data_IF_989526945524
#
_entry.id   IF_989526945524
#
_cell.length_a   1.000
_cell.length_b   1.000
_cell.length_c   1.000
_cell.angle_alpha   90.00
_cell.angle_beta   90.00
_cell.angle_gamma   90.00
#
_symmetry.space_group_name_H-M   'P 1'
#
loop_
_entity.id
_entity.type
_entity.pdbx_description
1 polymer ?
#
# COMPACT_ATOMS: atom_id res chain seq x y z
N UNK A 1 -13.46 -3.91 15.52
CA UNK A 1 -12.52 -4.46 14.06
C UNK A 1 -11.52 -3.41 13.96
N UNK A 2 -11.38 -2.32 13.65
CA UNK A 2 -10.61 -1.47 13.80
C UNK A 2 -9.37 -1.36 14.37
N UNK A 3 -9.82 -0.78 15.84
CA UNK A 3 -9.18 -1.23 17.27
C UNK A 3 -7.94 -2.39 17.04
N UNK A 4 -8.61 -3.60 17.58
CA UNK A 4 -7.72 -4.62 16.75
C UNK A 4 -6.98 -4.83 16.22
N UNK A 5 -7.23 -4.00 15.04
CA UNK A 5 -6.46 -4.16 13.50
C UNK A 5 -5.11 -3.34 14.21
N UNK A 6 -5.32 -1.87 14.08
CA UNK A 6 -4.05 -1.24 14.93
C UNK A 6 -3.55 -1.79 15.61
N UNK A 7 -3.89 -2.30 16.91
CA UNK A 7 -3.42 -2.90 18.23
C UNK A 7 -2.37 -4.30 17.79
N UNK A 8 -2.56 -5.04 16.52
CA UNK A 8 -2.06 -6.11 15.93
C UNK A 8 -0.62 -5.83 15.28
N UNK A 9 -1.00 -4.54 14.86
CA UNK A 9 0.40 -3.90 14.72
C UNK A 9 1.55 -3.46 15.20
N UNK A 10 2.77 -3.44 15.05
CA UNK A 10 4.30 -2.77 15.43
C UNK A 10 3.25 -1.35 16.33
N UNK A 11 3.71 -1.18 17.54
CA UNK A 11 2.66 0.34 18.30
C UNK A 11 4.18 1.38 17.54
N UNK A 12 5.56 1.09 17.87
CA UNK A 12 6.70 1.88 16.96
C UNK A 12 6.66 2.43 16.16
N UNK A 13 6.19 1.70 14.64
CA UNK A 13 6.32 1.96 13.55
C UNK A 13 4.90 2.52 12.69
N UNK A 14 4.40 1.64 13.67
CA UNK A 14 2.65 1.49 12.95
C UNK A 14 2.54 1.75 11.21
N UNK A 15 2.89 0.92 10.71
CA UNK A 15 2.96 1.40 9.32
C UNK A 15 1.91 1.04 8.79
N UNK A 16 1.14 1.74 7.94
CA UNK A 16 -0.36 1.68 7.45
C UNK A 16 -0.42 0.14 6.50
N UNK A 17 0.78 0.66 5.46
CA UNK A 17 0.99 -0.23 4.37
C UNK A 17 0.71 -1.85 4.58
N UNK A 18 1.10 -2.03 6.13
CA UNK A 18 0.61 -3.88 6.75
C UNK A 18 -0.57 -4.01 7.11
N UNK A 19 -1.52 -3.06 7.06
CA UNK A 19 -3.25 -3.44 6.87
C UNK A 19 -3.51 -3.76 5.50
N UNK A 20 -3.74 -4.66 5.19
CA UNK A 20 -4.56 -5.12 3.79
C UNK A 20 -5.90 -4.84 3.96
N UNK A 21 -6.49 -4.50 3.14
CA UNK A 21 -8.16 -4.10 3.28
C UNK A 21 -8.24 -4.87 1.41
N UNK A 22 -9.26 -6.00 1.69
CA UNK A 22 -9.28 -6.64 0.58
C UNK A 22 -11.26 -6.45 0.12
N UNK A 23 -11.21 -5.86 -0.61
CA UNK A 23 -12.76 -5.56 -1.66
C UNK A 23 -13.26 -7.46 -2.30
N UNK A 24 -14.19 -7.61 -1.95
CA UNK A 24 -14.63 -8.90 -2.01
C UNK A 24 -16.45 -8.57 -2.50
N UNK A 25 -17.18 -8.26 -3.51
CA UNK A 25 -18.26 -8.02 -4.09
C UNK A 25 -19.31 -9.31 -3.64
N UNK A 26 -20.53 -8.81 -3.29
CA UNK A 26 -21.25 -9.51 -2.80
C UNK A 26 -21.26 -9.80 -1.50
N UNK A 27 -22.44 -10.58 -1.09
CA UNK A 27 -23.38 -10.46 0.38
C UNK A 27 -23.27 -9.54 1.21
N UNK A 28 -23.54 -9.37 2.35
CA UNK A 28 -24.02 -8.22 3.91
C UNK A 28 -22.61 -7.40 4.20
N UNK A 29 -22.63 -6.47 4.36
CA UNK A 29 -21.51 -5.58 4.83
C UNK A 29 -21.05 -6.12 6.09
N UNK A 30 -22.02 -6.38 7.03
CA UNK A 30 -21.80 -7.12 7.98
C UNK A 30 -20.70 -8.82 8.01
N UNK A 31 -20.74 -9.07 6.79
CA UNK A 31 -20.11 -10.12 6.60
C UNK A 31 -18.78 -10.18 6.58
N UNK A 32 -18.28 -8.79 6.84
CA UNK A 32 -16.65 -8.27 6.64
C UNK A 32 -15.89 -9.04 8.15
N UNK A 33 -14.84 -9.49 7.35
CA UNK A 33 -13.80 -10.18 8.79
C UNK A 33 -12.74 -9.74 8.91
N UNK A 34 -12.30 -9.56 10.29
CA UNK A 34 -10.78 -9.25 10.58
C UNK A 34 -10.07 -10.71 10.80
N UNK A 35 -8.91 -10.79 9.95
CA UNK A 35 -7.73 -11.36 10.13
C UNK A 35 -6.49 -11.29 10.64
N UNK A 36 -6.21 -11.88 11.32
CA UNK A 36 -4.89 -11.73 12.24
C UNK A 36 -3.85 -12.26 11.64
N UNK A 37 -3.28 -11.76 10.65
CA UNK A 37 -2.61 -12.38 10.07
C UNK A 37 -2.18 -12.04 7.98
N UNK A 38 -2.43 -12.28 7.46
CA UNK A 38 -2.62 -11.94 5.79
C UNK A 38 -3.76 -12.94 5.34
N UNK A 39 -4.55 -12.55 4.03
CA UNK A 39 -4.91 -13.14 3.35
C UNK A 39 -4.84 -12.31 1.74
N UNK A 40 -4.93 -13.02 0.89
CA UNK A 40 -4.39 -12.67 -0.59
C UNK A 40 -5.87 -13.67 -1.25
N UNK A 41 -5.98 -12.80 -2.48
CA UNK A 41 -6.81 -13.76 -3.46
C UNK A 41 -6.52 -14.94 -3.93
N UNK A 42 -6.69 -16.09 -4.59
CA UNK A 42 -6.15 -17.00 -5.13
C UNK A 42 -5.90 -16.58 -6.44
N UNK A 43 -4.31 -16.74 -6.68
CA UNK A 43 -4.06 -16.18 -8.10
C UNK A 43 -3.93 -17.57 -8.98
N UNK A 44 -3.62 -17.21 -10.30
CA UNK A 44 -3.80 -18.50 -11.15
C UNK A 44 -3.49 -19.43 -11.02
N UNK A 45 -4.01 -20.50 -11.33
CA UNK A 45 -3.41 -22.00 -10.59
C UNK A 45 -3.90 -23.40 -11.76
N UNK A 46 -2.76 -23.44 -11.92
CA UNK A 46 -2.17 -24.53 -12.98
C UNK A 46 -2.91 -26.34 -12.86
N UNK A 47 -2.68 -26.47 -13.97
CA UNK A 47 -3.41 -28.17 -13.96
C UNK A 47 -2.96 -29.18 -12.58
N UNK A 48 -4.18 -29.96 -11.54
CA UNK A 48 -2.93 -29.91 -10.31
C UNK A 48 -3.60 -29.86 -8.99
N UNK A 49 -3.37 -28.57 -9.22
CA UNK A 49 -3.97 -27.54 -7.72
C UNK A 49 -5.00 -27.97 -6.88
N UNK A 50 -6.43 -28.59 -7.56
CA UNK A 50 -7.50 -28.99 -7.08
C UNK A 50 -7.12 -29.87 -5.80
N UNK A 51 -6.11 -30.94 -6.43
CA UNK A 51 -5.77 -32.01 -4.97
C UNK A 51 -5.11 -31.59 -4.19
N UNK A 52 -4.24 -30.42 -4.10
CA UNK A 52 -3.50 -29.43 -3.13
C UNK A 52 -4.42 -29.94 -1.60
N UNK A 53 -3.74 -29.82 -0.89
CA UNK A 53 -4.47 -29.96 0.89
C UNK A 53 -4.68 -28.15 0.80
N UNK A 54 -5.86 -28.30 1.32
CA UNK A 54 -6.69 -26.80 1.18
C UNK A 54 -6.27 -26.49 3.00
N UNK A 55 -5.93 -27.03 4.02
CA UNK A 55 -5.70 -26.73 5.20
C UNK A 55 -4.64 -27.23 5.69
N UNK A 56 -3.92 -26.44 6.40
CA UNK A 56 -2.23 -26.97 7.14
C UNK A 56 -2.42 -26.13 8.40
N UNK A 57 -2.33 -27.38 9.51
CA UNK A 57 -1.94 -26.91 10.73
C UNK A 57 -0.62 -26.46 10.56
N UNK A 58 0.03 -25.28 11.57
CA UNK A 58 1.50 -25.28 11.51
C UNK A 58 2.58 -25.62 10.73
N UNK A 59 2.35 -25.14 9.25
CA UNK A 59 2.86 -25.10 7.98
C UNK A 59 4.08 -24.11 8.10
N UNK A 60 5.21 -25.08 7.40
CA UNK A 60 6.18 -24.51 6.86
C UNK A 60 6.05 -23.52 5.55
N UNK A 61 6.43 -22.31 5.59
CA UNK A 61 5.89 -20.98 4.36
C UNK A 61 7.21 -20.99 4.07
N UNK A 62 7.09 -20.93 2.53
CA UNK A 62 8.35 -20.29 1.98
C UNK A 62 8.56 -19.43 0.90
N UNK A 63 8.95 -17.83 0.69
CA UNK A 63 8.55 -17.01 0.14
C UNK A 63 9.73 -17.47 -1.54
N UNK A 64 9.49 -17.13 -2.23
CA UNK A 64 10.44 -17.10 -3.69
C UNK A 64 9.78 -15.92 -4.48
N UNK A 65 11.45 -15.21 -5.27
CA UNK A 65 11.57 -14.97 -6.05
C UNK A 65 11.49 -15.83 -7.61
N UNK A 66 10.99 -16.28 -7.87
CA UNK A 66 12.04 -17.23 -8.95
C UNK A 66 10.65 -17.82 -9.78
N UNK A 67 11.31 -17.88 -11.24
CA UNK A 67 10.58 -18.68 -11.94
C UNK A 67 10.40 -19.64 -11.97
N UNK A 68 9.36 -20.72 -11.47
CA UNK A 68 9.17 -22.05 -11.48
C UNK A 68 8.59 -22.62 -12.94
N UNK A 69 8.76 -22.40 -14.28
CA UNK A 69 8.15 -22.53 -15.43
C UNK A 69 9.50 -23.66 -15.95
N UNK A 70 9.04 -24.36 -17.03
CA UNK A 70 10.08 -24.78 -17.99
C UNK A 70 9.71 -24.06 -18.76
N UNK A 71 10.59 -23.31 -19.31
CA UNK A 71 11.37 -22.28 -20.66
C UNK A 71 12.07 -23.24 -21.63
N UNK A 72 11.37 -23.25 -23.16
CA UNK A 72 12.18 -23.89 -24.81
C UNK A 72 13.56 -23.16 -24.48
N UNK A 73 13.66 -22.10 -23.96
CA UNK A 73 14.53 -20.95 -24.90
C UNK A 73 16.14 -20.87 -23.73
N UNK A 74 17.02 -21.39 -24.50
CA UNK A 74 18.48 -21.84 -23.97
C UNK A 74 19.26 -21.02 -23.07
N UNK A 75 18.70 -19.72 -22.88
CA UNK A 75 19.37 -18.29 -22.36
C UNK A 75 18.48 -18.20 -20.88
N UNK A 76 17.72 -18.14 -20.12
CA UNK A 76 16.99 -17.97 -19.30
C UNK A 76 16.39 -19.19 -18.47
N UNK A 77 16.99 -19.64 -16.82
CA UNK A 77 16.25 -20.48 -16.51
C UNK A 77 15.47 -21.86 -17.06
N UNK A 78 16.16 -22.90 -17.20
CA UNK A 78 15.86 -24.48 -17.54
C UNK A 78 15.56 -24.30 -15.42
N UNK A 79 14.19 -24.41 -15.38
CA UNK A 79 14.18 -25.10 -13.92
C UNK A 79 14.55 -26.53 -14.10
N UNK A 80 15.37 -26.96 -13.48
CA UNK A 80 16.12 -27.85 -13.06
C UNK A 80 15.31 -28.47 -11.63
N UNK A 81 14.59 -29.90 -12.31
CA UNK A 81 14.55 -30.95 -11.49
C UNK A 81 14.96 -31.07 -9.88
N UNK A 82 16.29 -30.47 -9.99
CA UNK A 82 17.51 -30.40 -8.86
C UNK A 82 16.29 -28.98 -7.84
N UNK A 83 15.82 -28.11 -8.35
CA UNK A 83 15.17 -26.73 -7.65
C UNK A 83 13.87 -27.22 -6.78
N UNK A 84 13.12 -28.01 -7.47
CA UNK A 84 12.46 -28.42 -7.00
C UNK A 84 12.34 -29.60 -5.73
N UNK A 85 13.53 -30.40 -5.71
CA UNK A 85 14.19 -31.53 -4.57
C UNK A 85 14.41 -30.60 -3.54
N UNK A 86 15.25 -29.44 -4.12
CA UNK A 86 15.76 -28.37 -2.82
C UNK A 86 14.86 -28.28 -2.11
N UNK A 87 13.57 -28.06 -2.28
CA UNK A 87 12.68 -26.83 -1.82
C UNK A 87 12.07 -28.04 -1.48
N UNK A 88 11.48 -29.03 -1.75
CA UNK A 88 10.99 -30.13 -0.95
C UNK A 88 11.87 -30.48 0.52
N UNK A 89 12.91 -30.85 0.43
CA UNK A 89 14.00 -30.68 1.07
C UNK A 89 14.12 -29.84 2.55
N UNK A 90 13.93 -28.89 2.49
CA UNK A 90 13.27 -27.98 3.34
C UNK A 90 11.90 -27.98 3.90
N UNK A 91 11.17 -29.18 3.47
CA UNK A 91 10.10 -29.42 4.56
C UNK A 91 9.27 -28.10 4.24
N UNK A 92 9.03 -27.33 3.35
CA UNK A 92 7.96 -26.56 3.22
C UNK A 92 7.14 -26.74 2.56
N UNK A 93 5.64 -26.31 2.94
CA UNK A 93 4.12 -26.92 2.93
C UNK A 93 3.61 -25.93 2.02
N UNK A 94 3.85 -24.63 2.63
CA UNK A 94 3.41 -23.60 1.64
C UNK A 94 4.47 -22.97 0.68
N UNK A 95 4.55 -22.89 -0.40
CA UNK A 95 5.50 -22.05 -1.26
C UNK A 95 4.55 -21.26 -1.82
N UNK A 96 4.91 -19.79 -1.86
CA UNK A 96 4.31 -18.69 -2.62
C UNK A 96 5.74 -17.81 -3.31
N UNK A 97 5.41 -17.49 -4.82
CA UNK A 97 6.34 -17.22 -5.94
C UNK A 97 5.26 -15.78 -6.12
N UNK A 98 6.29 -14.63 -6.33
CA UNK A 98 5.76 -13.79 -7.03
C UNK A 98 5.96 -13.70 -8.57
N UNK A 99 6.64 -14.68 -8.70
CA UNK A 99 6.53 -15.01 -10.37
C UNK A 99 5.89 -16.30 -10.54
N UNK A 100 5.49 -17.20 -11.87
CA UNK A 100 4.73 -17.80 -12.66
C UNK A 100 5.39 -19.17 -11.97
N UNK A 101 4.62 -20.53 -11.62
CA UNK A 101 4.60 -21.05 -11.03
C UNK A 101 4.28 -22.33 -12.24
N UNK A 102 4.81 -23.07 -12.86
CA UNK A 102 4.45 -24.26 -14.49
C UNK A 102 3.61 -25.14 -14.01
N UNK A 103 2.90 -25.87 -14.85
CA UNK A 103 2.02 -27.42 -14.77
C UNK A 103 2.91 -28.36 -13.98
N UNK A 104 4.51 -28.65 -14.50
CA UNK A 104 4.80 -29.36 -14.09
C UNK A 104 5.64 -29.25 -12.66
N UNK A 105 5.97 -28.27 -12.24
CA UNK A 105 6.13 -27.81 -10.99
C UNK A 105 5.16 -28.17 -9.87
N UNK A 106 3.30 -27.31 -10.15
CA UNK A 106 2.39 -27.74 -9.63
C UNK A 106 2.13 -29.09 -9.08
N UNK A 107 2.16 -30.09 -10.23
CA UNK A 107 1.70 -31.70 -10.13
C UNK A 107 3.07 -31.97 -9.51
N UNK A 108 4.24 -31.48 -9.20
CA UNK A 108 5.58 -32.09 -8.44
C UNK A 108 4.90 -32.20 -7.04
N UNK A 109 4.20 -31.01 -6.82
CA UNK A 109 4.08 -30.65 -5.31
C UNK A 109 3.09 -31.05 -4.72
N UNK A 110 1.75 -31.20 -6.29
CA UNK A 110 0.36 -32.10 -5.41
C UNK A 110 0.59 -33.38 -5.01
N UNK A 111 1.82 -34.34 -6.05
CA UNK A 111 2.21 -35.13 -5.23
C UNK A 111 2.76 -35.45 -3.87
N UNK A 112 3.14 -34.66 -3.10
CA UNK A 112 3.88 -34.67 -2.02
C UNK A 112 2.76 -33.72 -0.87
N UNK A 113 1.67 -33.79 -1.54
CA UNK A 113 1.23 -32.70 -0.10
C UNK A 113 1.51 -31.51 -0.52
N UNK A 114 1.69 -30.33 -0.90
CA UNK A 114 2.46 -29.27 -0.90
C UNK A 114 1.70 -27.99 -1.43
N UNK A 115 1.12 -27.13 -1.03
CA UNK A 115 0.43 -25.81 -1.54
C UNK A 115 1.36 -25.05 -2.25
N UNK A 116 1.08 -24.70 -3.74
CA UNK A 116 1.39 -23.44 -4.46
C UNK A 116 1.23 -22.56 -4.91
N UNK A 117 1.46 -21.48 -4.69
CA UNK A 117 0.83 -20.23 -5.45
C UNK A 117 1.84 -19.51 -5.99
N UNK A 118 1.77 -19.44 -7.70
CA UNK A 118 2.41 -18.54 -8.38
C UNK A 118 1.64 -16.96 -8.50
N UNK A 119 2.22 -15.68 -9.06
CA UNK A 119 1.59 -14.48 -9.75
C UNK A 119 1.20 -14.18 -8.57
N UNK A 120 1.77 -14.05 -6.79
CA UNK A 120 1.37 -13.23 -5.98
C UNK A 120 2.30 -11.85 -6.11
N UNK A 121 1.23 -10.99 -5.83
CA UNK A 121 1.32 -9.58 -5.97
C UNK A 121 2.44 -9.24 -4.80
N UNK A 122 3.81 -8.52 -5.07
CA UNK A 122 4.91 -8.29 -4.22
C UNK A 122 4.23 -7.66 -2.92
N UNK A 123 3.28 -6.76 -2.67
CA UNK A 123 2.71 -6.03 -1.44
C UNK A 123 2.41 -7.09 -0.92
N UNK A 124 1.59 -7.92 -1.03
CA UNK A 124 0.63 -9.44 -0.59
C UNK A 124 2.04 -10.34 0.47
N UNK A 125 2.92 -10.55 -0.65
CA UNK A 125 4.46 -11.39 -0.31
C UNK A 125 5.38 -10.75 0.67
N UNK A 126 5.25 -9.36 0.54
CA UNK A 126 5.62 -8.73 1.53
C UNK A 126 5.46 -8.92 2.86
N UNK A 127 3.82 -8.63 2.88
CA UNK A 127 3.68 -8.48 4.11
C UNK A 127 3.03 -10.35 4.55
N UNK A 128 3.03 -11.01 3.61
CA UNK A 128 3.41 -12.55 4.38
C UNK A 128 4.50 -12.96 5.30
N UNK A 129 5.12 -12.34 4.50
CA UNK A 129 7.14 -11.99 4.97
C UNK A 129 6.72 -11.51 6.30
N UNK A 130 6.29 -10.49 6.61
CA UNK A 130 6.38 -9.19 7.73
C UNK A 130 5.52 -10.75 8.94
N UNK A 131 4.36 -11.24 8.67
CA UNK A 131 3.46 -11.81 8.89
C UNK A 131 4.21 -13.56 9.73
N UNK A 132 5.02 -13.94 8.87
CA UNK A 132 5.41 -15.70 9.25
C UNK A 132 7.03 -15.61 9.49
N UNK A 133 7.65 -13.92 9.79
CA UNK A 133 8.58 -14.33 10.11
C UNK A 133 9.93 -14.85 8.83
N UNK A 134 9.64 -15.25 7.82
CA UNK A 134 10.38 -15.42 6.82
C UNK A 134 11.28 -14.52 5.97
N UNK A 135 11.66 -14.62 5.08
CA UNK A 135 12.77 -13.67 3.74
C UNK A 135 12.26 -14.35 2.55
N UNK A 136 12.33 -13.35 1.70
CA UNK A 136 11.56 -13.53 0.22
C UNK A 136 13.27 -14.21 -0.47
N UNK A 137 13.61 -15.50 -0.63
CA UNK A 137 14.44 -15.89 -1.41
C UNK A 137 14.58 -15.83 -3.05
N UNK A 138 15.61 -15.51 -3.57
CA UNK A 138 15.88 -15.26 -5.14
C UNK A 138 16.35 -16.79 -5.83
N UNK A 139 17.13 -17.72 -5.36
CA UNK A 139 17.68 -18.86 -5.03
C UNK A 139 16.73 -20.21 -4.95
N UNK A 140 17.10 -20.97 -5.22
CA UNK A 140 16.50 -22.48 -4.55
C UNK A 140 17.28 -23.34 -3.56
N UNK A 141 18.95 -22.94 -4.28
CA UNK A 141 20.05 -23.37 -3.62
C UNK A 141 20.48 -23.35 -2.14
N UNK A 142 20.53 -22.56 -1.52
CA UNK A 142 20.67 -21.78 -0.31
C UNK A 142 19.31 -21.43 0.46
N UNK A 143 18.60 -22.40 0.79
CA UNK A 143 17.14 -21.91 1.29
C UNK A 143 17.36 -22.92 2.99
N UNK A 144 17.87 -21.99 3.71
CA UNK A 144 17.66 -22.26 5.61
C UNK A 144 16.36 -21.84 6.24
N UNK A 145 16.35 -22.91 7.56
CA UNK A 145 15.52 -23.08 7.87
C UNK A 145 15.25 -21.99 8.65
N UNK A 146 16.01 -20.81 8.74
CA UNK A 146 15.92 -19.26 9.11
C UNK A 146 15.32 -18.34 8.46
N UNK A 147 14.54 -18.69 6.80
CA UNK A 147 14.08 -18.10 5.77
C UNK A 147 12.56 -18.86 5.70
N UNK A 148 12.57 -19.40 6.42
CA UNK A 148 11.15 -20.64 6.36
C UNK A 148 10.51 -19.70 7.34
N UNK A 149 8.99 -19.53 7.06
CA UNK A 149 7.97 -18.64 7.98
C UNK A 149 7.21 -20.15 8.66
N UNK A 150 6.42 -19.57 10.15
CA UNK A 150 5.48 -20.14 10.19
C UNK A 150 4.25 -20.12 10.49
N UNK A 151 2.94 -20.19 10.26
CA UNK A 151 1.81 -19.49 11.15
C UNK A 151 1.06 -20.87 11.42
N UNK A 152 -0.06 -20.23 12.86
CA UNK A 152 -0.72 -21.20 13.06
C UNK A 152 -1.62 -22.12 12.01
N UNK A 153 -2.17 -21.44 11.56
CA UNK A 153 -3.19 -22.23 10.20
C UNK A 153 -3.16 -21.58 8.95
N UNK A 154 -3.34 -22.08 7.79
CA UNK A 154 -3.36 -21.78 6.81
C UNK A 154 -4.98 -22.56 6.03
N UNK A 155 -5.43 -22.17 5.36
CA UNK A 155 -7.18 -21.67 5.02
C UNK A 155 -7.31 -21.63 3.75
N UNK A 156 -7.35 -22.63 2.89
CA UNK A 156 -7.83 -21.85 1.25
C UNK A 156 -9.46 -22.08 1.54
N UNK A 157 -10.23 -21.03 1.53
CA UNK A 157 -11.62 -20.39 2.15
C UNK A 157 -12.66 -19.58 0.57
N UNK A 158 -13.89 -20.31 0.48
CA UNK A 158 -14.13 -19.54 -0.55
C UNK A 158 -14.96 -18.16 0.12
N UNK A 159 -14.90 -17.11 -0.27
CA UNK A 159 -15.55 -15.81 0.24
C UNK A 159 -16.23 -15.22 -0.65
N UNK A 160 -17.83 -15.29 -1.08
CA UNK A 160 -18.43 -14.81 -2.22
C UNK A 160 -18.10 -15.69 -3.25
N UNK A 161 -17.65 -15.02 -4.24
CA UNK A 161 -17.39 -15.67 -5.85
C UNK A 161 -15.87 -16.38 -5.80
N UNK A 162 -15.35 -15.78 -5.04
CA UNK A 162 -13.64 -16.29 -4.85
C UNK A 162 -12.80 -16.45 -3.84
N UNK A 163 -12.08 -17.37 -4.20
CA UNK A 163 -11.41 -18.13 -3.22
C UNK A 163 -10.21 -17.57 -3.09
N UNK A 164 -10.01 -17.40 -1.28
CA UNK A 164 -8.95 -16.61 -0.80
C UNK A 164 -8.02 -17.44 0.37
N UNK A 165 -6.33 -17.26 0.11
CA UNK A 165 -6.07 -17.75 1.24
C UNK A 165 -5.59 -17.48 2.34
N UNK A 166 -5.75 -18.11 3.32
CA UNK A 166 -6.01 -16.86 4.82
C UNK A 166 -4.91 -17.92 5.47
N UNK A 167 -3.77 -17.01 5.93
CA UNK A 167 -2.93 -17.53 7.11
C UNK A 167 -3.22 -16.54 8.33
N UNK A 168 -3.59 -17.29 9.72
CA UNK A 168 -3.52 -16.96 10.54
C UNK A 168 -2.60 -17.59 11.80
N UNK A 169 -3.02 -16.84 12.39
CA UNK A 169 -2.09 -16.88 13.96
C UNK A 169 -0.64 -16.57 13.50
N UNK A 170 0.13 -16.08 12.80
CA UNK A 170 1.08 -15.72 13.06
C UNK A 170 2.08 -15.30 14.10
N UNK A 171 2.79 -15.76 14.46
CA UNK A 171 4.14 -16.01 15.85
C UNK A 171 4.54 -13.94 15.86
N UNK A 172 4.67 -13.81 14.78
CA UNK A 172 5.28 -12.20 14.22
C UNK A 172 4.28 -11.63 13.79
N UNK A 173 3.01 -11.50 13.88
CA UNK A 173 2.06 -11.31 13.17
C UNK A 173 2.17 -9.57 12.78
N UNK A 174 2.79 -8.54 12.66
CA UNK A 174 2.87 -7.19 12.48
C UNK A 174 1.79 -6.75 11.65
N UNK A 175 1.24 -7.20 11.06
CA UNK A 175 0.16 -7.22 9.97
C UNK A 175 -1.13 -7.97 10.01
N UNK A 176 -2.25 -7.26 9.21
CA UNK A 176 -3.48 -7.62 9.86
C UNK A 176 -4.12 -7.55 8.37
N UNK A 177 -5.49 -8.12 7.63
CA UNK A 177 -5.88 -8.44 6.90
C UNK A 177 -7.74 -7.81 6.85
N UNK A 178 -8.38 -6.76 6.53
CA UNK A 178 -9.94 -6.71 6.43
C UNK A 178 -10.03 -7.39 5.23
N UNK A 179 -11.08 -8.19 5.36
CA UNK A 179 -11.62 -8.65 3.98
C UNK A 179 -12.72 -7.84 4.39
N UNK A 180 -13.21 -7.17 3.45
CA UNK A 180 -14.69 -6.05 3.23
C UNK A 180 -15.77 -6.85 2.01
N UNK A 181 -16.96 -6.87 2.80
CA UNK A 181 -18.36 -7.31 2.03
C UNK A 181 -19.53 -6.59 1.63
N UNK A 182 -19.64 -6.74 0.73
CA UNK A 182 -20.87 -5.63 0.64
C UNK A 182 -21.72 -5.97 -1.47
N UNK A 183 -22.60 -5.42 -1.08
CA UNK A 183 -23.58 -5.84 -2.21
C UNK A 183 -23.14 -4.87 -3.24
N UNK A 184 -22.93 -3.50 -3.17
CA UNK A 184 -22.45 -3.31 -4.38
C UNK A 184 -21.00 -2.57 -3.94
N UNK A 185 -20.18 -2.40 -5.25
CA UNK A 185 -18.97 -1.92 -5.34
C UNK A 185 -18.77 -0.50 -4.39
N UNK A 186 -19.55 0.37 -5.14
CA UNK A 186 -19.31 2.21 -4.44
C UNK A 186 -19.62 1.67 -3.19
N UNK A 187 -20.43 1.24 -2.39
CA UNK A 187 -20.46 1.09 -0.76
C UNK A 187 -19.12 0.46 -0.34
N UNK A 188 -18.46 -0.80 -0.85
CA UNK A 188 -17.79 -1.33 -0.37
C UNK A 188 -16.16 -0.15 -0.55
N UNK A 189 -15.98 0.85 -1.63
CA UNK A 189 -15.35 1.47 -1.86
C UNK A 189 -15.75 2.90 -0.63
N UNK A 190 -16.65 2.92 -0.18
CA UNK A 190 -17.20 4.28 0.99
C UNK A 190 -17.01 3.65 2.02
N UNK A 191 -16.94 2.41 2.67
CA UNK A 191 -16.81 1.44 3.40
C UNK A 191 -15.12 1.21 4.21
N UNK A 192 -14.29 1.30 3.32
CA UNK A 192 -12.84 1.05 2.43
C UNK A 192 -12.12 2.37 2.94
N UNK A 193 -12.73 3.50 2.51
CA UNK A 193 -12.60 4.73 2.94
C UNK A 193 -13.21 5.61 4.07
N UNK A 194 -14.28 4.74 4.96
CA UNK A 194 -14.34 5.03 6.47
C UNK A 194 -13.57 4.68 7.33
N UNK A 195 -12.98 3.11 6.60
CA UNK A 195 -12.18 2.01 7.97
C UNK A 195 -10.71 3.08 7.41
N UNK A 196 -10.17 3.29 6.23
CA UNK A 196 -9.17 4.04 6.39
C UNK A 196 -9.04 4.95 7.68
N UNK A 197 -9.86 6.30 7.62
CA UNK A 197 -9.88 7.27 8.51
C UNK A 197 -10.23 7.10 9.98
N UNK A 198 -11.12 6.03 9.96
CA UNK A 198 -10.90 5.47 11.67
C UNK A 198 -9.51 4.69 12.06
N UNK A 199 -8.94 3.99 10.66
CA UNK A 199 -7.17 3.33 11.15
C UNK A 199 -6.44 4.63 11.77
N UNK A 200 -6.63 5.90 10.58
CA UNK A 200 -5.68 7.18 10.76
C UNK A 200 -6.35 7.62 12.43
N UNK A 201 -7.15 7.89 12.47
CA UNK A 201 -7.75 8.23 13.88
C UNK A 201 -7.02 7.35 14.94
N UNK A 202 -7.46 6.11 14.90
CA UNK A 202 -6.78 5.78 16.29
C UNK A 202 -5.47 5.23 16.22
N UNK A 203 -4.66 5.29 15.08
CA UNK A 203 -3.39 5.21 15.02
C UNK A 203 -2.75 6.73 15.58
N UNK A 204 -3.05 7.83 15.52
CA UNK A 204 -3.18 8.90 15.90
C UNK A 204 -2.70 9.02 17.34
N UNK A 205 -4.27 8.67 17.74
CA UNK A 205 -4.63 8.23 19.27
C UNK A 205 -3.70 7.88 19.74
N UNK A 206 -3.03 6.68 19.75
CA UNK A 206 -1.83 6.13 20.59
C UNK A 206 -0.71 6.60 20.20
N UNK A 207 -0.46 7.55 19.32
CA UNK A 207 0.91 8.09 19.72
C UNK A 207 1.06 9.36 20.18
N UNK A 208 -0.70 10.04 20.49
CA UNK A 208 -0.79 11.04 21.23
C UNK A 208 -1.77 11.18 22.07
N UNK A 209 -1.54 10.99 23.07
CA UNK A 209 -2.98 11.06 24.21
C UNK A 209 -3.82 12.46 24.69
N UNK A 210 -3.63 13.79 23.67
CA UNK A 210 -4.18 14.60 24.03
C UNK A 210 -5.49 14.25 22.97
N UNK A 211 -6.68 14.46 23.53
CA UNK A 211 -8.10 14.52 22.80
C UNK A 211 -8.70 15.79 23.38
N UNK A 212 -9.20 16.19 22.20
CA UNK A 212 -10.27 17.74 22.53
C UNK A 212 -11.43 17.12 21.63
N UNK A 213 -12.60 18.12 22.51
CA UNK A 213 -13.98 18.10 21.63
C UNK A 213 -13.46 18.96 20.25
N UNK A 214 -14.41 18.73 19.77
CA UNK A 214 -14.46 20.13 18.46
C UNK A 214 -14.17 21.70 18.84
N UNK A 215 -13.33 22.56 19.04
CA UNK A 215 -13.13 23.92 19.41
C UNK A 215 -12.91 23.78 20.67
N UNK A 216 -12.00 23.14 21.74
CA UNK A 216 -12.17 23.45 23.37
C UNK A 216 -12.94 23.20 24.07
N UNK A 217 -14.27 23.49 23.54
CA UNK A 217 -15.31 23.30 24.30
C UNK A 217 -15.90 21.90 23.67
N UNK A 218 -15.99 21.59 24.96
CA UNK A 218 -16.75 20.35 25.47
C UNK A 218 -18.35 20.13 24.88
N UNK A 219 -19.07 21.25 24.84
CA UNK A 219 -20.23 21.45 24.33
C UNK A 219 -20.45 21.41 22.78
N UNK A 220 -20.92 20.85 22.15
CA UNK A 220 -21.43 20.63 20.18
C UNK A 220 -22.34 20.44 20.31
N UNK A 221 -22.99 19.92 18.78
CA UNK A 221 -24.10 19.71 18.53
C UNK A 221 -24.24 17.93 18.08
N UNK A 222 -25.32 17.51 18.59
CA UNK A 222 -25.76 16.14 18.32
C UNK A 222 -26.42 16.07 17.18
N UNK A 223 -25.81 15.65 16.21
CA UNK A 223 -26.38 15.51 14.91
C UNK A 223 -27.49 14.22 14.76
N UNK A 224 -28.01 13.57 15.77
CA UNK A 224 -29.03 12.18 15.82
C UNK A 224 -30.28 13.33 16.30
N UNK A 225 -29.70 14.10 17.53
CA UNK A 225 -30.95 15.02 18.06
C UNK A 225 -31.30 16.50 17.57
N UNK A 226 -30.03 16.85 17.06
CA UNK A 226 -30.28 17.76 16.60
C UNK A 226 -29.84 19.01 17.33
N UNK A 227 -29.38 18.55 18.44
CA UNK A 227 -29.39 19.87 19.72
C UNK A 227 -28.05 19.73 20.36
N UNK A 228 -28.00 20.71 21.06
CA UNK A 228 -26.53 21.31 22.03
C UNK A 228 -26.48 19.94 23.13
N UNK A 229 -25.62 19.41 22.85
CA UNK A 229 -24.78 18.32 23.99
C UNK A 229 -23.52 18.49 24.26
N UNK A 230 -22.89 18.08 25.26
CA UNK A 230 -21.72 17.34 25.80
C UNK A 230 -21.10 16.19 25.20
N UNK A 231 -20.31 16.72 24.37
CA UNK A 231 -19.42 15.69 23.76
C UNK A 231 -18.69 15.30 23.92
N UNK A 232 -18.09 15.40 25.44
CA UNK A 232 -16.95 14.36 26.47
C UNK A 232 -18.06 13.25 26.73
N UNK A 233 -19.69 13.83 27.68
CA UNK A 233 -20.49 12.68 28.03
C UNK A 233 -21.00 11.60 26.43
N UNK A 234 -21.03 11.85 25.36
CA UNK A 234 -21.34 11.09 23.98
C UNK A 234 -20.20 10.45 23.71
N UNK A 235 -18.91 10.65 24.31
CA UNK A 235 -17.56 9.80 23.68
C UNK A 235 -17.31 10.08 22.51
N UNK A 236 -17.68 11.51 21.93
CA UNK A 236 -17.25 12.19 20.57
C UNK A 236 -15.95 12.97 21.01
N UNK A 237 -14.87 11.92 21.02
CA UNK A 237 -13.71 12.79 20.43
C UNK A 237 -12.58 12.67 19.71
N UNK A 238 -11.54 13.90 19.41
CA UNK A 238 -10.94 13.51 18.06
C UNK A 238 -9.38 14.02 18.69
N UNK A 239 -8.38 13.35 18.14
CA UNK A 239 -6.94 13.62 18.56
C UNK A 239 -7.05 15.14 18.34
N UNK A 240 -6.16 15.94 19.15
CA UNK A 240 -5.58 17.34 19.24
C UNK A 240 -4.63 17.46 18.14
N UNK A 241 -4.19 16.91 17.89
CA UNK A 241 -2.87 16.61 16.93
C UNK A 241 -3.95 16.98 15.35
N UNK A 242 -4.94 16.49 14.75
CA UNK A 242 -6.08 16.87 13.45
C UNK A 242 -6.18 18.37 13.69
N UNK A 243 -7.32 18.81 14.83
CA UNK A 243 -6.96 20.08 14.88
C UNK A 243 -6.34 21.00 15.08
N UNK A 244 -4.41 20.84 15.43
CA UNK A 244 -3.71 21.85 15.11
C UNK A 244 -3.23 21.72 13.77
N UNK A 245 -2.92 20.49 12.97
CA UNK A 245 -2.94 20.93 11.73
C UNK A 245 -3.67 21.10 10.79
N UNK A 246 -5.00 21.18 10.92
CA UNK A 246 -6.05 21.61 10.13
C UNK A 246 -5.73 23.06 10.19
N UNK A 247 -5.80 23.92 11.39
CA UNK A 247 -5.76 25.66 11.54
C UNK A 247 -4.34 25.83 10.74
N UNK A 248 -3.54 24.93 10.80
CA UNK A 248 -2.16 25.61 10.49
C UNK A 248 -2.10 25.52 9.12
N UNK A 249 -2.51 24.28 8.25
CA UNK A 249 -2.83 24.24 6.86
C UNK A 249 -3.90 25.06 6.57
N UNK A 250 -4.80 25.04 7.07
CA UNK A 250 -5.99 26.31 6.26
C UNK A 250 -5.19 27.74 6.52
N UNK A 251 -4.52 28.43 7.48
CA UNK A 251 -3.63 29.29 7.83
C UNK A 251 -2.63 29.73 6.51
N UNK A 252 -1.73 28.73 6.58
CA UNK A 252 -0.81 28.80 5.21
C UNK A 252 -1.89 29.03 3.79
N UNK A 253 -2.96 27.75 3.37
CA UNK A 253 -3.27 28.36 2.11
C UNK A 253 -3.71 29.55 2.14
N UNK A 254 -4.33 29.92 2.90
CA UNK A 254 -5.38 31.45 2.75
C UNK A 254 -4.28 32.14 2.94
N UNK A 255 -3.07 32.04 3.82
CA UNK A 255 -2.24 33.44 3.28
C UNK A 255 -1.49 33.38 2.01
N UNK A 256 -1.40 32.44 1.25
CA UNK A 256 -0.68 32.07 0.32
C UNK A 256 -1.51 32.77 -0.93
N UNK A 257 -3.00 32.56 -0.49
CA UNK A 257 -4.15 32.95 -1.81
C UNK A 257 -3.54 34.84 -1.53
N UNK A 258 -4.09 35.19 -0.33
CA UNK A 258 -3.87 36.48 0.08
C UNK A 258 -2.68 37.07 -0.43
N UNK A 259 -1.69 36.58 -0.33
CA UNK A 259 0.07 37.00 -0.61
C UNK A 259 -0.14 36.97 -1.99
N UNK A 260 -1.09 36.40 -3.32
CA UNK A 260 -1.02 36.37 -4.57
C UNK A 260 -1.84 38.35 -5.10
N UNK A 261 -1.31 38.97 -5.74
CA UNK A 261 -1.73 39.69 -6.05
C UNK A 261 -2.04 39.83 -7.50
N UNK A 262 -1.17 39.72 -8.14
CA UNK A 262 -1.50 38.99 -9.65
C UNK A 262 -1.11 37.64 -10.16
N UNK A 263 -2.89 37.36 -10.98
CA UNK A 263 -2.68 35.94 -11.54
C UNK A 263 -2.63 35.83 -13.14
N UNK A 264 -1.25 35.74 -13.48
CA UNK A 264 -1.40 35.89 -14.91
C UNK A 264 -1.61 34.33 -15.55
N UNK A 265 -2.68 33.95 -16.75
CA UNK A 265 -2.57 32.83 -17.40
C UNK A 265 -2.23 32.95 -18.96
N UNK A 266 -1.07 32.55 -18.87
CA UNK A 266 -0.68 32.57 -20.41
C UNK A 266 -1.61 31.36 -21.09
N UNK A 267 -2.04 31.58 -22.50
CA UNK A 267 -2.76 31.03 -23.00
C UNK A 267 -1.77 30.29 -23.61
N UNK A 268 -2.22 29.26 -24.24
CA UNK A 268 -1.69 27.93 -24.98
C UNK A 268 -1.42 28.58 -26.00
N UNK A 269 0.22 28.85 -26.54
CA UNK A 269 0.30 29.65 -28.09
C UNK A 269 -0.39 28.53 -29.07
N UNK A 270 -1.42 29.10 -29.95
CA UNK A 270 -1.83 28.62 -31.03
C UNK A 270 -1.29 27.50 -32.26
N UNK A 271 -0.67 26.50 -32.38
CA UNK A 271 0.33 26.23 -33.09
C UNK A 271 -0.06 26.83 -34.50
N UNK A 272 1.06 27.30 -34.90
CA UNK A 272 0.94 28.19 -35.63
C UNK A 272 0.17 27.87 -37.07
N UNK A 273 -0.25 28.58 -37.73
CA UNK A 273 -1.88 28.30 -38.87
C UNK A 273 -0.30 28.56 -40.18
N UNK A 274 -0.73 27.26 -40.58
CA UNK A 274 -0.15 26.70 -41.81
C UNK A 274 -0.61 28.48 -42.65
N UNK A 275 0.35 28.72 -43.17
CA UNK A 275 0.40 29.60 -44.10
C UNK A 275 0.09 29.51 -45.46
N UNK A 276 -0.39 29.87 -45.81
CA UNK A 276 -1.11 29.34 -47.44
C UNK A 276 0.05 29.04 -47.90
N UNK A 277 -0.47 28.01 -49.18
CA UNK A 277 1.06 27.03 -49.47
C UNK A 277 1.91 28.24 -50.17
N UNK A 278 2.91 28.06 -50.19
CA UNK A 278 4.13 28.97 -50.85
C UNK A 278 4.22 28.57 -52.52
N UNK A 279 3.76 29.65 -53.44
CA UNK A 279 4.38 29.45 -54.68
C UNK A 279 5.17 28.38 -54.83
N UNK A 280 5.22 27.37 -55.79
CA UNK A 280 5.87 25.82 -56.58
C UNK A 280 6.87 26.79 -57.07
N UNK A 281 8.35 27.19 -56.39
CA UNK A 281 9.44 27.93 -57.15
C UNK A 281 10.29 28.40 -56.34
N UNK A 282 10.13 29.05 -54.99
CA UNK A 282 11.19 29.37 -53.97
C UNK A 282 12.33 28.24 -53.24
N UNK A 283 12.22 27.22 -53.55
CA UNK A 283 12.64 26.21 -53.06
C UNK A 283 14.15 25.63 -53.07
N UNK A 284 15.14 26.09 -54.07
CA UNK A 284 16.09 26.09 -54.39
C UNK A 284 17.05 27.25 -53.50
N UNK A 285 16.70 28.44 -53.45
CA UNK A 285 17.82 29.44 -52.38
C UNK A 285 17.89 29.70 -51.11
N UNK A 286 17.04 28.98 -50.26
CA UNK A 286 17.22 29.15 -48.74
C UNK A 286 17.73 28.12 -48.12
N UNK A 287 18.08 27.02 -48.78
CA UNK A 287 19.68 25.65 -48.76
C UNK A 287 20.88 26.39 -48.55
N UNK A 288 21.02 27.73 -48.99
CA UNK A 288 22.84 28.33 -49.46
C UNK A 288 23.29 28.97 -48.26
N UNK A 289 22.29 29.62 -47.18
CA UNK A 289 22.71 30.18 -46.58
C UNK A 289 21.89 30.12 -45.28
N UNK A 290 22.59 29.82 -44.00
CA UNK A 290 24.06 29.68 -43.84
C UNK A 290 23.69 29.58 -42.08
N UNK A 291 24.76 28.91 -40.86
CA UNK A 291 24.84 28.96 -40.15
C UNK A 291 24.31 29.27 -38.66
N UNK A 292 24.35 28.53 -37.79
CA UNK A 292 24.03 28.04 -36.41
C UNK A 292 24.70 29.32 -35.69
N UNK A 293 23.42 29.89 -35.10
CA UNK A 293 23.66 30.42 -34.00
C UNK A 293 22.78 29.97 -32.49
N UNK A 294 23.36 28.93 -31.66
CA UNK A 294 22.61 28.15 -30.25
C UNK A 294 22.18 29.88 -29.52
N UNK A 295 20.88 29.65 -29.12
CA UNK A 295 20.77 30.88 -27.83
C UNK A 295 20.25 30.40 -26.93
N UNK A 296 20.94 30.94 -26.13
CA UNK A 296 21.37 30.12 -24.36
C UNK A 296 20.17 30.31 -23.81
N UNK A 297 20.30 28.49 -23.28
CA UNK A 297 19.33 28.30 -21.89
C UNK A 297 19.34 29.34 -20.96
N UNK A 298 18.69 29.95 -20.30
CA UNK A 298 18.14 30.80 -19.28
C UNK A 298 18.09 29.84 -18.27
N UNK A 299 19.53 29.35 -17.63
CA UNK A 299 18.86 28.52 -15.92
C UNK A 299 18.50 29.75 -15.20
N UNK A 300 17.56 29.97 -14.99
CA UNK A 300 17.07 30.51 -13.71
C UNK A 300 17.57 29.94 -12.55
N UNK A 301 18.55 30.22 -11.72
CA UNK A 301 19.14 30.40 -10.44
C UNK A 301 18.49 30.62 -9.69
N UNK A 302 17.26 29.98 -8.90
CA UNK A 302 16.88 30.70 -7.73
C UNK A 302 17.45 30.14 -6.53
N UNK A 303 17.79 31.24 -5.86
CA UNK A 303 19.13 31.95 -4.74
C UNK A 303 18.19 31.34 -3.41
N UNK A 304 18.66 29.80 -3.20
CA UNK A 304 18.02 29.73 -1.73
C UNK A 304 18.96 30.85 -0.57
N UNK A 305 18.04 31.55 -0.60
CA UNK A 305 18.60 32.84 1.12
C UNK A 305 17.44 32.19 2.33
N UNK A 306 18.69 31.33 2.93
CA UNK A 306 18.17 31.29 4.29
C UNK A 306 17.43 31.03 5.10
N UNK A 307 17.39 29.72 5.35
CA UNK A 307 16.79 28.62 6.46
C UNK A 307 17.42 29.06 7.93
N UNK A 308 18.95 29.60 7.94
CA UNK A 308 19.67 29.65 8.99
C UNK A 308 19.21 30.80 10.46
N UNK A 309 18.00 31.86 9.75
CA UNK A 309 18.02 33.07 10.19
C UNK A 309 16.47 33.05 11.00
N UNK A 310 15.69 31.83 10.75
CA UNK A 310 14.56 32.13 11.29
C UNK A 310 14.77 30.77 12.95
N UNK A 311 16.15 30.46 13.28
CA UNK A 311 16.32 29.51 14.52
C UNK A 311 15.98 30.71 15.46
N UNK A 312 16.83 31.55 15.31
CA UNK A 312 17.14 32.91 16.50
C UNK A 312 16.10 33.43 16.89
N UNK A 313 14.91 32.99 16.21
CA UNK A 313 13.84 34.66 16.81
C UNK A 313 12.66 33.20 17.61
N UNK A 314 12.75 31.66 17.43
CA UNK A 314 11.82 30.87 18.55
C UNK A 314 12.43 30.80 19.95
N UNK A 315 13.71 30.79 19.52
CA UNK A 315 14.65 30.66 21.19
C UNK A 315 14.19 32.39 22.04
N UNK A 316 14.57 33.38 21.18
CA UNK A 316 14.01 34.72 22.67
C UNK A 316 12.76 34.65 23.11
N UNK A 317 11.62 33.88 21.76
CA UNK A 317 10.48 34.40 22.30
C UNK A 317 9.83 33.66 23.35
N UNK A 318 10.48 32.51 23.96
CA UNK A 318 10.85 31.40 24.79
C UNK A 318 11.19 31.85 26.30
N UNK A 319 12.09 32.75 26.23
CA UNK A 319 12.65 33.03 27.15
C UNK A 319 11.74 34.65 28.06
N UNK A 320 11.21 35.13 27.18
CA UNK A 320 9.96 35.87 27.72
C UNK A 320 8.79 35.99 28.21
N UNK A 321 8.44 34.09 28.13
CA UNK A 321 7.61 33.51 29.16
C UNK A 321 7.50 33.18 30.24
N UNK A 322 8.59 33.18 31.24
CA UNK A 322 9.29 32.85 31.75
C UNK A 322 9.40 33.50 33.02
N UNK A 323 8.96 34.86 33.16
CA UNK A 323 9.43 35.36 34.54
C UNK A 323 7.94 36.28 35.13
#
# INVERSE_FOLDING_TARGET
MVVNAVLTLDQEELNEKLIGIKRIPGGAMQDSLLINGVAFKKTFSYAGFEQQPKSFKNPKILSLNVELELKAEKDNAEVRIEDLEAIVKTGAKVVLSKLPIGDLATQYFADRDIFCAGRVPAEDLNRVVNAVGGSIQSTCSDIEDKHLGTCESFDERQIGGERFNLLNGCPAAKTCTLILRGGAEQFIAEVERSLHDAIMIVKRTIKNNLIVAGGAIWYGVDINSESVADNFAAFVWEPALVKTNSISAATEAACLILSVDETVKNPASDKPQAGPPMPRGGMQRALKSGRGRGIPLMIYHYEARNLSSRTSYIESAESDKAK
#
